data_IF_558722340321
#
_entry.id   IF_558722340321
#
_cell.length_a   1.000
_cell.length_b   1.000
_cell.length_c   1.000
_cell.angle_alpha   90.00
_cell.angle_beta   90.00
_cell.angle_gamma   90.00
#
_symmetry.space_group_name_H-M   'P 1'
#
loop_
_entity.id
_entity.type
_entity.pdbx_description
1 polymer ?
#
# COMPACT_ATOMS: atom_id res chain seq x y z
N UNK A 1 21.31 -1.99 2.44
CA UNK A 1 22.45 -0.82 2.73
C UNK A 1 22.63 -0.27 1.75
N UNK A 2 23.33 -1.25 0.68
CA UNK A 2 24.24 -1.00 -0.67
C UNK A 2 22.79 0.37 -1.52
N UNK A 3 21.76 0.05 -1.28
CA UNK A 3 20.36 0.72 -2.08
C UNK A 3 20.24 2.26 -1.65
N UNK A 4 20.63 2.33 -0.36
CA UNK A 4 20.14 3.73 0.08
C UNK A 4 21.10 4.67 -0.28
N UNK A 5 22.48 3.69 -0.20
CA UNK A 5 23.24 5.32 -0.42
C UNK A 5 23.34 6.17 -1.66
N UNK A 6 22.84 5.16 -2.97
CA UNK A 6 22.13 5.83 -4.52
C UNK A 6 21.40 7.10 -4.46
N UNK A 7 20.49 7.28 -3.14
CA UNK A 7 19.25 8.43 -3.31
C UNK A 7 20.24 9.54 -2.84
N UNK A 8 19.54 10.55 -3.74
CA UNK A 8 20.21 12.04 -4.02
C UNK A 8 19.33 12.66 -2.59
N UNK A 9 18.21 12.15 -2.59
CA UNK A 9 17.14 13.10 -1.69
C UNK A 9 17.55 12.52 -0.24
N UNK A 10 17.72 13.54 0.86
CA UNK A 10 17.75 13.04 2.14
C UNK A 10 16.48 12.04 3.07
N UNK A 11 15.24 12.93 2.41
CA UNK A 11 14.05 12.92 2.62
C UNK A 11 13.38 11.21 2.14
N UNK A 12 13.70 10.88 0.75
CA UNK A 12 13.54 9.40 0.40
C UNK A 12 14.64 9.10 0.93
N UNK A 13 15.87 9.27 1.34
CA UNK A 13 16.89 8.09 1.68
C UNK A 13 16.41 7.74 3.75
N UNK A 14 16.17 8.62 3.86
CA UNK A 14 15.38 8.43 5.73
C UNK A 14 14.26 7.76 5.79
N UNK A 15 13.41 7.92 4.64
CA UNK A 15 12.27 7.30 4.62
C UNK A 15 11.88 5.88 4.45
N UNK A 16 13.46 5.71 3.62
CA UNK A 16 13.71 3.81 3.26
C UNK A 16 14.70 3.49 4.55
N UNK A 17 15.26 4.05 4.85
CA UNK A 17 16.00 3.79 6.36
C UNK A 17 15.35 2.92 7.53
N UNK A 18 14.32 4.08 7.68
CA UNK A 18 13.22 3.69 8.44
C UNK A 18 12.31 2.50 8.01
N UNK A 19 11.96 2.25 6.78
CA UNK A 19 10.76 1.11 5.94
C UNK A 19 11.91 0.14 6.11
N UNK A 20 13.17 0.26 6.07
CA UNK A 20 13.82 -1.05 6.00
C UNK A 20 14.01 -1.79 8.24
N UNK A 21 13.91 -0.54 8.55
CA UNK A 21 14.67 -1.18 9.85
C UNK A 21 12.96 -1.36 10.59
N UNK A 22 11.63 -0.74 10.07
CA UNK A 22 10.21 -1.09 10.40
C UNK A 22 10.11 -2.55 9.93
N UNK A 23 10.86 -2.92 8.90
CA UNK A 23 10.48 -4.38 8.54
C UNK A 23 10.99 -5.26 8.96
N UNK A 24 12.68 -4.84 9.64
CA UNK A 24 13.23 -5.89 10.49
C UNK A 24 12.69 -6.42 11.77
N UNK A 25 12.14 -5.47 12.27
CA UNK A 25 11.82 -4.97 13.65
C UNK A 25 10.60 -6.09 13.51
N UNK A 26 9.35 -5.75 12.85
CA UNK A 26 7.98 -6.62 12.60
C UNK A 26 8.43 -7.66 12.33
N UNK A 27 9.34 -8.15 11.38
CA UNK A 27 10.02 -9.55 11.37
C UNK A 27 9.94 -9.98 12.32
N UNK A 28 10.82 -9.95 13.43
CA UNK A 28 11.46 -10.07 14.85
C UNK A 28 10.23 -10.26 15.66
N UNK A 29 9.25 -9.19 15.95
CA UNK A 29 8.04 -9.25 16.55
C UNK A 29 7.07 -9.98 16.21
N UNK A 30 6.74 -9.96 15.09
CA UNK A 30 5.79 -11.02 14.60
C UNK A 30 6.02 -12.96 14.54
N UNK A 31 7.46 -12.62 14.15
CA UNK A 31 7.95 -14.06 13.96
C UNK A 31 9.22 -14.66 14.55
N UNK A 32 9.86 -13.74 15.39
CA UNK A 32 11.17 -14.16 16.19
C UNK A 32 11.99 -14.26 15.23
N UNK A 33 11.95 -13.46 13.51
CA UNK A 33 12.80 -14.24 13.17
C UNK A 33 14.20 -13.14 13.12
N UNK A 34 15.15 -13.06 13.67
CA UNK A 34 17.03 -12.23 13.28
C UNK A 34 16.97 -12.41 12.20
N UNK A 35 18.43 -11.39 11.77
CA UNK A 35 18.51 -11.10 10.72
C UNK A 35 19.17 -12.55 9.90
N UNK A 36 19.69 -13.46 10.68
CA UNK A 36 20.54 -14.59 10.21
C UNK A 36 19.47 -15.79 9.30
N UNK A 37 17.90 -15.64 9.87
CA UNK A 37 16.73 -16.11 9.87
C UNK A 37 16.59 -16.06 8.61
N UNK A 38 16.78 -14.97 7.82
CA UNK A 38 16.07 -14.78 6.59
C UNK A 38 17.00 -13.76 5.33
N UNK A 39 16.47 -14.22 4.07
CA UNK A 39 16.85 -13.57 3.21
C UNK A 39 15.53 -12.62 2.57
N UNK A 40 15.76 -11.26 2.09
CA UNK A 40 15.11 -10.61 1.85
C UNK A 40 15.47 -10.50 0.23
N UNK A 41 14.67 -11.38 -1.02
CA UNK A 41 14.66 -11.72 -2.45
C UNK A 41 13.92 -10.80 -3.26
N UNK A 42 13.90 -10.71 -4.48
CA UNK A 42 13.25 -9.49 -5.31
C UNK A 42 13.09 -10.99 -5.70
N UNK A 43 10.84 -10.74 -5.67
CA UNK A 43 10.56 -11.90 -6.83
C UNK A 43 10.00 -11.18 -7.97
N UNK A 44 8.72 -11.91 -8.81
CA UNK A 44 9.01 -11.88 -10.10
C UNK A 44 8.16 -10.28 -10.15
N UNK A 45 8.22 -9.35 -10.77
CA UNK A 45 7.67 -7.69 -10.58
C UNK A 45 8.15 -6.85 -9.86
N UNK A 46 9.47 -7.37 -9.68
CA UNK A 46 9.69 -6.44 -8.73
C UNK A 46 9.53 -6.29 -6.75
N UNK A 47 8.91 -7.38 -6.40
CA UNK A 47 8.13 -7.16 -5.16
C UNK A 47 8.85 -7.97 -4.67
N UNK A 48 9.69 -7.03 -3.35
CA UNK A 48 9.91 -8.05 -2.25
C UNK A 48 9.50 -8.87 -1.41
N UNK A 49 10.07 -10.04 -1.15
CA UNK A 49 9.28 -10.99 -0.31
C UNK A 49 10.46 -11.52 1.13
N UNK A 50 10.41 -11.62 2.26
CA UNK A 50 10.97 -12.57 3.09
C UNK A 50 11.19 -13.88 2.43
N UNK A 51 12.41 -14.62 2.52
CA UNK A 51 12.36 -15.95 2.36
C UNK A 51 13.19 -16.45 3.49
N UNK A 52 12.63 -17.70 4.40
CA UNK A 52 13.16 -18.15 5.77
C UNK A 52 12.55 -19.52 5.97
N UNK A 53 12.20 -19.87 7.13
CA UNK A 53 11.66 -21.51 7.04
C UNK A 53 10.00 -20.91 6.62
N UNK A 54 9.49 -20.19 6.50
CA UNK A 54 8.56 -19.71 5.51
C UNK A 54 8.30 -18.76 4.57
N UNK A 55 7.62 -18.47 3.57
CA UNK A 55 7.83 -17.35 2.73
C UNK A 55 6.82 -15.91 3.37
N UNK A 56 6.94 -15.26 3.32
CA UNK A 56 6.62 -14.02 3.38
C UNK A 56 6.25 -12.62 2.81
N UNK A 57 5.25 -11.97 1.85
CA UNK A 57 5.31 -10.92 1.28
C UNK A 57 5.16 -9.92 1.96
N UNK A 58 5.69 -8.79 1.53
CA UNK A 58 5.73 -7.36 2.39
C UNK A 58 5.31 -6.26 1.57
N UNK A 59 4.92 -5.31 1.67
CA UNK A 59 5.01 -4.19 0.84
C UNK A 59 4.78 -3.00 1.67
N UNK A 60 5.33 -2.02 1.23
CA UNK A 60 5.56 -0.79 1.87
C UNK A 60 4.71 0.31 1.49
N UNK A 61 4.32 1.40 2.20
CA UNK A 61 4.10 2.91 1.48
C UNK A 61 4.12 3.70 2.49
N UNK A 62 4.47 5.16 2.27
CA UNK A 62 4.33 6.08 2.83
C UNK A 62 3.41 7.29 2.42
N UNK A 63 3.42 8.22 3.63
CA UNK A 63 3.15 9.56 3.08
C UNK A 63 2.82 10.43 4.44
N UNK A 64 2.84 11.68 4.14
CA UNK A 64 2.97 12.74 5.34
C UNK A 64 3.90 12.05 6.47
N UNK A 65 3.25 11.75 7.56
CA UNK A 65 4.51 11.56 8.74
C UNK A 65 3.94 10.07 8.76
N UNK A 66 3.54 9.39 7.88
CA UNK A 66 3.24 7.65 8.37
C UNK A 66 4.01 6.79 7.66
N UNK A 67 4.06 5.96 7.97
CA UNK A 67 5.08 4.56 7.21
C UNK A 67 4.32 3.76 7.61
N UNK A 68 3.72 2.53 6.39
CA UNK A 68 2.43 1.71 6.63
C UNK A 68 3.31 0.27 5.69
N UNK A 69 3.43 -0.96 6.54
CA UNK A 69 3.49 -2.12 5.87
C UNK A 69 2.54 -3.05 6.33
N UNK A 70 2.09 -3.97 4.90
CA UNK A 70 1.46 -4.96 4.97
C UNK A 70 2.62 -6.28 4.70
N UNK A 71 1.95 -7.75 5.42
CA UNK A 71 2.86 -8.76 5.43
C UNK A 71 1.62 -9.85 5.26
N UNK A 72 2.13 -10.96 4.30
CA UNK A 72 0.49 -11.69 3.99
C UNK A 72 1.89 -13.07 3.28
N UNK A 73 1.28 -14.29 3.65
CA UNK A 73 1.86 -15.47 3.17
C UNK A 73 1.31 -15.22 1.18
N UNK A 74 0.71 -14.42 1.16
CA UNK A 74 0.07 -14.36 -0.45
C UNK A 74 0.52 -13.01 -0.91
N UNK A 75 0.86 -12.52 -2.19
CA UNK A 75 0.76 -11.40 -2.45
C UNK A 75 0.11 -10.63 -1.70
N UNK A 76 0.56 -9.06 -1.42
CA UNK A 76 0.23 -8.06 -0.89
C UNK A 76 0.35 -6.64 -1.39
N UNK A 77 -0.39 -5.54 -1.47
CA UNK A 77 -0.35 -4.47 -1.94
C UNK A 77 -0.99 -3.54 -0.54
N UNK A 78 0.13 -2.33 0.07
CA UNK A 78 -0.89 -1.26 0.63
C UNK A 78 -0.18 -0.23 0.24
N UNK A 79 -1.47 1.34 0.15
CA UNK A 79 -1.13 2.17 -0.15
C UNK A 79 -1.62 2.92 0.87
N UNK A 80 -0.80 4.29 1.36
CA UNK A 80 -1.44 5.38 2.07
C UNK A 80 -0.93 6.37 1.69
N UNK A 81 -2.21 7.68 1.77
CA UNK A 81 -2.06 9.04 1.41
C UNK A 81 -2.61 9.78 2.21
N UNK A 82 -1.56 10.85 2.37
CA UNK A 82 -2.65 11.90 2.94
C UNK A 82 -3.17 13.01 2.20
N UNK A 83 -4.45 12.82 2.81
CA UNK A 83 -5.30 14.14 2.43
C UNK A 83 -5.29 15.59 2.33
N UNK A 84 -5.37 15.83 0.79
CA UNK A 84 -5.03 17.37 -0.15
C UNK A 84 -6.23 17.40 -0.39
N UNK A 85 -5.74 18.64 -1.03
CA UNK A 85 -6.90 19.44 -2.09
C UNK A 85 -6.75 18.03 -3.73
N UNK A 86 -7.66 18.01 -3.75
CA UNK A 86 -7.99 17.06 -5.37
C UNK A 86 -7.36 17.55 -6.56
N UNK A 87 -6.74 17.07 -6.76
CA UNK A 87 -5.87 17.59 -8.50
C UNK A 87 -6.64 16.77 -9.45
N UNK A 88 -7.61 17.64 -10.18
CA UNK A 88 -8.73 17.03 -10.72
C UNK A 88 -7.86 16.74 -12.21
N UNK A 89 -6.65 17.40 -12.93
CA UNK A 89 -5.68 17.04 -14.26
C UNK A 89 -5.13 15.90 -13.78
N UNK A 90 -4.62 15.43 -12.58
CA UNK A 90 -4.35 14.31 -11.93
C UNK A 90 -5.13 13.01 -12.52
N UNK A 91 -6.78 13.43 -12.06
CA UNK A 91 -7.46 11.94 -11.91
C UNK A 91 -8.37 12.12 -13.28
N UNK A 92 -7.84 13.23 -14.67
CA UNK A 92 -7.73 13.18 -16.14
C UNK A 92 -7.47 12.29 -16.63
N UNK A 93 -6.24 12.53 -16.20
CA UNK A 93 -4.77 11.52 -16.73
C UNK A 93 -4.94 10.30 -16.35
N UNK A 94 -5.31 9.75 -15.01
CA UNK A 94 -4.62 8.56 -15.00
C UNK A 94 -6.04 7.54 -14.25
N UNK A 95 -7.29 8.75 -13.83
CA UNK A 95 -8.50 7.57 -13.53
C UNK A 95 -8.96 7.19 -14.92
N UNK A 96 -10.17 6.29 -14.36
CA UNK A 96 -11.07 5.83 -15.14
C UNK A 96 -12.28 6.51 -15.14
N UNK A 97 -12.92 6.84 -16.70
CA UNK A 97 -14.11 7.99 -17.37
C UNK A 97 -14.91 7.83 -16.32
N UNK A 98 -15.54 6.91 -15.37
CA UNK A 98 -16.46 6.81 -14.74
C UNK A 98 -16.39 7.31 -13.04
N UNK A 99 -14.92 6.96 -12.94
CA UNK A 99 -14.31 7.75 -11.35
C UNK A 99 -14.01 9.23 -11.76
N UNK A 100 -13.70 9.89 -12.61
CA UNK A 100 -13.59 11.11 -12.92
C UNK A 100 -15.16 11.64 -13.03
N UNK A 101 -16.40 11.39 -13.92
CA UNK A 101 -17.30 11.73 -13.78
C UNK A 101 -17.86 11.68 -12.28
N UNK A 102 -17.58 10.79 -11.65
CA UNK A 102 -18.18 10.94 -9.79
C UNK A 102 -17.25 11.89 -9.54
N UNK A 103 -15.79 12.19 -9.50
CA UNK A 103 -15.09 13.12 -8.36
C UNK A 103 -15.95 14.44 -9.57
N UNK A 104 -16.13 14.62 -10.86
CA UNK A 104 -17.04 16.17 -11.10
C UNK A 104 -18.13 16.18 -10.37
N UNK A 105 -19.33 15.30 -9.73
CA UNK A 105 -20.19 15.44 -9.45
C UNK A 105 -20.41 15.74 -7.94
N UNK A 106 -19.21 16.40 -7.43
CA UNK A 106 -18.92 16.28 -5.91
C UNK A 106 -18.10 17.53 -6.06
N UNK A 107 -17.42 18.56 -4.91
CA UNK A 107 -16.51 19.79 -4.36
C UNK A 107 -16.28 19.35 -3.20
N UNK A 108 -15.33 20.57 -2.96
CA UNK A 108 -14.51 20.46 -1.85
C UNK A 108 -14.28 19.54 -1.08
N UNK A 109 -14.03 19.06 0.02
CA UNK A 109 -13.99 18.39 1.42
C UNK A 109 -14.01 16.68 0.80
N UNK A 110 -15.50 16.64 0.09
CA UNK A 110 -16.21 15.21 -0.45
C UNK A 110 -15.91 15.11 -1.62
N UNK A 111 -14.97 15.72 -2.33
CA UNK A 111 -13.97 15.48 -3.76
C UNK A 111 -12.89 15.02 -3.54
N UNK A 112 -12.26 15.84 -2.20
CA UNK A 112 -10.81 15.63 -2.25
C UNK A 112 -10.80 13.89 -0.86
N UNK A 113 -11.71 13.78 -0.46
CA UNK A 113 -12.33 12.45 0.00
C UNK A 113 -11.96 11.27 -1.08
N UNK A 114 -12.89 11.13 -1.72
CA UNK A 114 -13.11 10.19 -2.89
C UNK A 114 -11.97 10.37 -3.67
N UNK A 115 -11.33 11.62 -3.87
CA UNK A 115 -9.65 11.36 -5.22
C UNK A 115 -9.19 10.51 -4.42
N UNK A 116 -8.51 10.87 -3.00
CA UNK A 116 -7.79 9.63 -2.96
C UNK A 116 -8.09 8.63 -1.97
N UNK A 117 -9.46 8.38 -1.70
CA UNK A 117 -9.71 7.04 -1.83
C UNK A 117 -9.24 6.43 -3.07
N UNK A 118 -10.00 6.91 -4.16
CA UNK A 118 -9.80 6.27 -5.76
C UNK A 118 -8.15 6.02 -5.53
N UNK A 119 -7.52 6.97 -5.42
CA UNK A 119 -6.03 6.88 -5.58
C UNK A 119 -5.01 5.68 -4.65
N UNK A 120 -5.46 5.57 -3.53
CA UNK A 120 -5.50 4.56 -2.58
C UNK A 120 -5.44 3.27 -2.89
N UNK A 121 -6.42 3.13 -3.29
CA UNK A 121 -6.92 1.97 -3.48
C UNK A 121 -6.16 1.32 -5.23
N UNK A 122 -6.20 1.80 -5.49
CA UNK A 122 -5.67 2.12 -7.61
C UNK A 122 -4.36 1.63 -7.00
N UNK A 123 -3.72 2.71 -6.85
CA UNK A 123 -1.94 2.24 -5.90
C UNK A 123 -1.62 1.12 -4.90
N UNK A 124 -2.91 0.72 -4.30
CA UNK A 124 -2.45 -0.38 -3.36
C UNK A 124 -2.90 -1.60 -4.23
N UNK A 125 -3.94 -1.67 -5.34
CA UNK A 125 -3.86 -2.62 -6.45
C UNK A 125 -2.68 -2.54 -7.44
N UNK A 126 -1.70 -1.92 -7.80
CA UNK A 126 -0.94 -1.59 -8.34
C UNK A 126 0.30 -2.88 -7.99
N UNK A 127 0.85 -2.10 -6.63
CA UNK A 127 1.39 -2.70 -5.93
C UNK A 127 1.14 -4.28 -5.32
N UNK A 128 0.14 -4.74 -5.48
CA UNK A 128 -0.46 -5.85 -5.33
C UNK A 128 0.13 -6.98 -6.80
N UNK A 129 -0.49 -6.09 -7.52
CA UNK A 129 0.37 -7.15 -8.93
C UNK A 129 1.31 -6.68 -9.34
N UNK A 130 2.26 -6.01 -8.99
CA UNK A 130 3.67 -5.67 -9.05
C UNK A 130 3.29 -4.74 -10.49
N UNK A 131 2.62 -4.90 -10.88
CA UNK A 131 2.82 -3.65 -12.38
C UNK A 131 3.22 -2.79 -12.88
N UNK A 132 3.33 -2.15 -11.35
CA UNK A 132 3.76 -0.34 -11.57
C UNK A 132 3.23 0.39 -12.41
N UNK A 133 3.98 1.25 -12.92
CA UNK A 133 3.47 2.14 -13.73
C UNK A 133 3.41 1.94 -15.38
N UNK A 134 3.62 0.59 -15.85
CA UNK A 134 3.36 -0.42 -16.86
C UNK A 134 1.54 -0.84 -17.04
N UNK A 135 1.15 -0.51 -15.78
CA UNK A 135 -0.39 -1.16 -15.89
C UNK A 135 -0.79 0.16 -15.84
N UNK A 136 -1.82 1.08 -16.92
CA UNK A 136 -2.55 2.36 -16.52
C UNK A 136 -3.54 1.85 -15.97
N UNK A 137 -3.59 2.94 -14.68
CA UNK A 137 -4.49 3.10 -13.40
C UNK A 137 -5.91 3.70 -14.42
N UNK A 138 -5.65 4.08 -15.43
CA UNK A 138 -7.31 4.32 -16.23
C UNK A 138 -7.97 2.60 -16.59
N UNK A 139 -7.53 1.78 -16.56
CA UNK A 139 -7.19 0.69 -17.31
C UNK A 139 -8.56 -0.52 -16.71
N UNK A 140 -8.56 0.12 -15.27
CA UNK A 140 -9.41 -0.29 -14.60
C UNK A 140 -10.01 0.75 -13.65
N UNK A 141 -11.77 -0.18 -13.64
CA UNK A 141 -12.60 1.08 -12.32
C UNK A 141 -12.83 0.68 -11.22
N UNK A 142 -12.35 1.08 -10.31
CA UNK A 142 -12.89 1.36 -8.91
C UNK A 142 -14.30 2.02 -8.41
N UNK A 143 -15.13 0.83 -7.89
CA UNK A 143 -16.53 1.14 -7.51
C UNK A 143 -16.54 0.75 -5.68
N UNK A 144 -17.69 1.97 -5.12
CA UNK A 144 -17.21 1.77 -3.75
C UNK A 144 -19.31 1.43 -3.47
N UNK A 145 -19.17 0.04 -2.66
CA UNK A 145 -19.98 -0.59 -2.48
C UNK A 145 -20.56 0.05 -0.39
N UNK A 146 -20.89 1.19 -0.73
CA UNK A 146 -20.33 2.23 0.85
C UNK A 146 -19.07 2.81 1.04
N UNK A 147 -18.59 1.70 1.46
CA UNK A 147 -16.90 1.49 2.27
C UNK A 147 -16.14 0.51 1.87
N UNK A 148 -16.50 -0.54 0.89
CA UNK A 148 -15.96 -1.45 0.04
C UNK A 148 -15.48 -1.29 -1.05
N UNK A 149 -14.48 -0.81 -1.52
CA UNK A 149 -13.95 -0.70 -2.76
C UNK A 149 -14.10 -2.33 -3.40
N UNK A 150 -14.51 -2.16 -4.77
CA UNK A 150 -14.59 -3.69 -5.63
C UNK A 150 -13.73 -2.55 -7.35
N UNK A 151 -12.71 -3.69 -7.65
CA UNK A 151 -11.69 -3.42 -9.04
C UNK A 151 -13.09 -4.34 -9.82
N UNK A 152 -13.00 -3.50 -10.64
CA UNK A 152 -13.94 -3.98 -12.53
C UNK A 152 -12.87 -3.96 -13.34
N UNK A 153 -12.13 -5.15 -14.10
CA UNK A 153 -11.15 -4.94 -15.63
C UNK A 153 -11.88 -6.02 -15.98
N UNK A 154 -11.12 -6.39 -17.29
CA UNK A 154 -11.15 -7.19 -18.24
C UNK A 154 -11.34 -9.09 -17.79
N UNK A 155 -10.06 -8.74 -16.62
CA UNK A 155 -9.49 -10.06 -16.34
C UNK A 155 -10.31 -10.18 -14.88
N UNK A 156 -10.81 -11.88 -14.82
CA UNK A 156 -11.69 -12.10 -13.54
C UNK A 156 -10.48 -12.00 -12.32
N UNK A 157 -10.36 -10.93 -11.69
CA UNK A 157 -9.58 -11.32 -10.22
C UNK A 157 -10.29 -12.30 -9.20
N UNK A 158 -10.21 -13.27 -9.22
CA UNK A 158 -10.68 -14.05 -8.55
C UNK A 158 -10.09 -13.71 -6.81
N UNK A 159 -10.75 -13.66 -6.12
CA UNK A 159 -10.45 -13.73 -4.57
C UNK A 159 -9.20 -12.74 -3.99
N UNK A 160 -9.80 -11.47 -4.88
CA UNK A 160 -9.14 -10.22 -4.34
C UNK A 160 -9.92 -9.26 -3.25
N UNK A 161 -9.40 -9.26 -2.22
CA UNK A 161 -9.76 -8.52 -1.48
C UNK A 161 -9.41 -6.87 -1.34
N UNK A 162 -10.02 -6.30 -0.69
CA UNK A 162 -9.20 -4.47 -0.57
C UNK A 162 -10.00 -4.35 0.69
N UNK A 163 -9.57 -3.80 1.25
CA UNK A 163 -9.87 -3.29 3.01
C UNK A 163 -9.38 -1.72 3.26
N UNK A 164 -10.12 -1.19 3.79
CA UNK A 164 -9.60 0.39 4.21
C UNK A 164 -8.71 -0.22 5.68
N UNK A 165 -7.67 0.23 5.48
CA UNK A 165 -6.81 0.45 7.17
C UNK A 165 -7.50 1.48 7.88
N UNK A 166 -7.56 1.42 9.48
CA UNK A 166 -7.58 1.95 10.25
C UNK A 166 -6.68 3.29 10.36
N UNK A 167 -7.05 4.49 10.15
CA UNK A 167 -5.45 5.70 10.37
C UNK A 167 -6.40 6.69 10.42
N UNK A 168 -5.66 7.59 10.77
CA UNK A 168 -6.06 9.03 10.76
C UNK A 168 -6.90 9.98 9.96
N UNK A 169 -7.87 10.29 9.80
CA UNK A 169 -8.93 10.34 9.22
C UNK A 169 -8.63 11.45 8.03
N UNK A 170 -7.25 12.01 8.10
CA UNK A 170 -6.35 13.10 7.18
C UNK A 170 -5.67 12.34 6.34
N UNK A 171 -5.65 10.91 6.40
CA UNK A 171 -4.88 9.91 5.36
C UNK A 171 -6.03 9.03 4.88
N UNK A 172 -5.71 8.41 4.03
CA UNK A 172 -6.60 7.14 3.37
C UNK A 172 -5.39 6.18 3.20
N UNK A 173 -5.85 5.05 3.55
CA UNK A 173 -5.40 3.65 3.27
C UNK A 173 -6.14 2.75 2.97
N UNK A 174 -5.04 2.09 2.35
CA UNK A 174 -5.53 0.59 1.58
C UNK A 174 -5.21 -0.36 1.47
N UNK A 175 -5.55 -1.86 1.57
CA UNK A 175 -4.35 -2.55 1.31
C UNK A 175 -5.25 -3.78 0.49
N UNK A 176 -4.76 -4.35 -0.12
CA UNK A 176 -4.69 -4.96 -1.61
C UNK A 176 -4.15 -6.72 -1.65
N UNK A 177 -5.55 -7.80 -1.13
CA UNK A 177 -4.43 -8.89 -1.14
C UNK A 177 -5.15 -9.76 -1.30
N UNK A 178 -5.10 -11.31 -2.14
CA UNK A 178 -5.66 -12.32 -2.49
C UNK A 178 -6.26 -13.51 -1.02
N UNK A 179 -7.30 -13.58 -1.39
CA UNK A 179 -8.07 -13.59 0.06
C UNK A 179 -9.32 -14.30 -0.08
N UNK A 180 -9.53 -15.82 0.40
CA UNK A 180 -10.62 -16.61 0.38
C UNK A 180 -11.57 -16.12 1.54
N UNK A 181 -11.11 -15.19 2.62
CA UNK A 181 -11.12 -14.93 3.94
C UNK A 181 -11.44 -13.03 3.78
N UNK A 182 -11.93 -12.87 4.56
CA UNK A 182 -12.11 -11.24 4.88
C UNK A 182 -10.74 -11.06 5.55
N UNK A 183 -9.58 -10.33 4.91
CA UNK A 183 -8.13 -9.73 5.63
C UNK A 183 -8.84 -9.62 7.03
N UNK A 184 -8.24 -10.54 7.69
CA UNK A 184 -7.95 -9.65 9.54
C UNK A 184 -6.72 -8.67 9.44
N UNK A 185 -7.61 -7.45 9.52
CA UNK A 185 -6.43 -6.38 9.48
C UNK A 185 -6.08 -6.00 11.07
N UNK A 186 -4.89 -6.23 11.06
CA UNK A 186 -3.94 -6.13 12.95
C UNK A 186 -3.38 -4.58 12.42
N UNK A 187 -4.11 -3.85 12.96
CA UNK A 187 -3.46 -2.39 12.96
C UNK A 187 -1.99 -2.29 13.94
N UNK A 188 -1.06 -2.61 13.73
CA UNK A 188 0.29 -2.78 14.76
C UNK A 188 0.61 -1.01 14.93
N UNK A 189 0.23 -0.09 15.84
CA UNK A 189 0.99 1.33 15.73
C UNK A 189 2.42 0.51 16.57
N UNK A 190 3.79 1.02 15.69
CA UNK A 190 4.70 0.80 16.07
C UNK A 190 5.23 2.12 17.21
N UNK A 191 4.83 2.78 18.29
CA UNK A 191 5.50 4.24 18.41
C UNK A 191 7.06 4.10 18.95
N UNK A 192 7.24 3.18 19.38
CA UNK A 192 8.90 2.65 19.75
C UNK A 192 9.82 1.80 19.43
N UNK A 193 9.56 1.54 17.76
CA UNK A 193 10.20 1.03 16.97
C UNK A 193 11.58 0.97 17.03
N UNK A 194 11.87 1.89 17.80
CA UNK A 194 13.50 2.20 17.86
C UNK A 194 14.01 2.18 18.99
N UNK A 195 12.84 1.72 20.23
CA UNK A 195 13.71 1.61 21.46
C UNK A 195 14.34 0.12 21.50
N UNK A 196 15.19 0.28 22.49
CA UNK A 196 15.93 -1.18 22.66
C UNK A 196 15.13 -1.89 23.02
N UNK A 197 14.87 -3.45 22.80
CA UNK A 197 14.25 -4.52 23.73
C UNK A 197 14.47 -4.14 25.47
N UNK A 198 14.17 -3.95 26.51
CA UNK A 198 14.34 -3.95 27.65
C UNK A 198 14.29 -6.04 27.68
#
# INVERSE_FOLDING_TARGET
VRKVTGYKNPGVRRTTLLGEGMIRRLLFRLWGLHKEDYLIRIGEHGKPLVESRFTVWYNLSHSGDYIVAAFSHLEVGIDIEQKRKARMEVARRFFHPAEIQCLQNLAGDAQDELFFRYWSVKESFLKYTGSGLSSPLSGFEVRFDGHRPRIFQSENLRNLSISACPVDPAYKCFVCAETTEEPGIFPFLVPDLFLPDE
#
